data_IF_469337543431
#
_entry.id   IF_469337543431
#
_cell.length_a   1.000
_cell.length_b   1.000
_cell.length_c   1.000
_cell.angle_alpha   90.00
_cell.angle_beta   90.00
_cell.angle_gamma   90.00
#
_symmetry.space_group_name_H-M   'P 1'
#
loop_
_entity.id
_entity.type
_entity.pdbx_description
1 polymer ?
#
# COMPACT_ATOMS: atom_id res chain seq x y z
N UNK A 1 -9.22 -11.75 22.87
CA UNK A 1 -10.29 -11.98 21.88
C UNK A 1 -10.61 -11.06 20.74
N UNK A 2 -9.25 -11.18 19.84
CA UNK A 2 -8.98 -10.83 18.65
C UNK A 2 -8.89 -11.85 17.37
N UNK A 3 -10.17 -12.54 17.32
CA UNK A 3 -10.50 -13.59 16.01
C UNK A 3 -11.47 -13.88 15.08
N UNK A 4 -12.64 -12.62 14.86
CA UNK A 4 -13.64 -12.18 14.30
C UNK A 4 -13.06 -11.88 13.20
N UNK A 5 -12.71 -10.82 13.23
CA UNK A 5 -12.26 -9.92 11.53
C UNK A 5 -10.95 -10.70 10.31
N UNK A 6 -10.09 -11.46 10.81
CA UNK A 6 -9.92 -12.00 9.74
C UNK A 6 -10.04 -12.88 9.14
N UNK A 7 -10.85 -13.78 9.75
CA UNK A 7 -11.73 -14.94 8.57
C UNK A 7 -12.55 -14.03 7.22
N UNK A 8 -13.14 -12.83 7.30
CA UNK A 8 -13.85 -11.92 6.40
C UNK A 8 -13.32 -11.57 5.25
N UNK A 9 -11.85 -10.78 5.80
CA UNK A 9 -10.93 -10.34 4.66
C UNK A 9 -9.91 -11.26 4.07
N UNK A 10 -9.68 -13.04 4.90
CA UNK A 10 -9.11 -13.44 3.86
C UNK A 10 -10.01 -14.38 2.78
N UNK A 11 -11.26 -14.62 3.38
CA UNK A 11 -12.34 -15.20 2.06
C UNK A 11 -12.84 -13.95 0.88
N UNK A 12 -12.87 -12.66 1.40
CA UNK A 12 -12.48 -11.73 0.09
C UNK A 12 -11.43 -11.60 -0.88
N UNK A 13 -10.28 -11.43 -0.05
CA UNK A 13 -9.20 -11.85 -0.76
C UNK A 13 -8.94 -12.92 -1.96
N UNK A 14 -9.53 -14.03 -0.89
CA UNK A 14 -9.29 -15.40 -1.85
C UNK A 14 -10.35 -15.08 -2.75
N UNK A 15 -11.42 -14.89 -2.52
CA UNK A 15 -12.58 -15.10 -3.82
C UNK A 15 -12.33 -13.76 -4.76
N UNK A 16 -11.81 -12.73 -4.95
CA UNK A 16 -11.01 -12.33 -5.58
C UNK A 16 -9.66 -13.21 -6.55
N UNK A 17 -8.41 -13.35 -5.75
CA UNK A 17 -7.39 -13.81 -6.92
C UNK A 17 -7.58 -15.30 -7.07
N UNK A 18 -8.85 -16.28 -6.44
CA UNK A 18 -8.81 -17.35 -7.22
C UNK A 18 -9.80 -17.24 -8.08
N UNK A 19 -10.07 -16.26 -8.75
CA UNK A 19 -11.18 -16.30 -9.76
C UNK A 19 -10.65 -16.74 -10.83
N UNK A 20 -11.23 -17.34 -11.65
CA UNK A 20 -10.20 -18.37 -12.96
C UNK A 20 -9.61 -17.41 -13.76
N UNK A 21 -9.89 -15.84 -14.03
CA UNK A 21 -9.76 -15.28 -15.26
C UNK A 21 -8.76 -14.01 -14.48
N UNK A 22 -8.24 -14.27 -12.77
CA UNK A 22 -7.39 -13.26 -12.53
C UNK A 22 -6.02 -13.14 -12.67
N UNK A 23 -5.39 -12.38 -13.57
CA UNK A 23 -4.42 -11.82 -14.31
C UNK A 23 -3.36 -11.93 -13.33
N UNK A 24 -2.99 -11.87 -12.28
CA UNK A 24 -2.11 -11.27 -11.29
C UNK A 24 -1.12 -12.77 -11.11
N UNK A 25 -0.55 -13.33 -11.42
CA UNK A 25 0.00 -14.92 -11.01
C UNK A 25 1.00 -14.77 -9.53
N UNK A 26 1.38 -13.53 -9.45
CA UNK A 26 1.93 -13.17 -8.07
C UNK A 26 1.27 -12.97 -7.18
N UNK A 27 0.46 -12.24 -7.42
CA UNK A 27 -1.13 -11.89 -5.99
C UNK A 27 -1.52 -13.63 -5.63
N UNK A 28 -1.91 -14.61 -6.86
CA UNK A 28 -1.89 -16.09 -6.41
C UNK A 28 -1.20 -16.54 -5.55
N UNK A 29 -0.11 -16.25 -5.92
CA UNK A 29 1.58 -17.49 -5.36
C UNK A 29 1.50 -16.31 -3.92
N UNK A 30 1.27 -15.34 -3.72
CA UNK A 30 1.19 -14.64 -2.36
C UNK A 30 0.49 -15.14 -1.87
N UNK A 31 -0.59 -15.44 -2.29
CA UNK A 31 -2.43 -15.78 -1.18
C UNK A 31 -1.69 -17.54 -0.81
N UNK A 32 -1.48 -18.22 -2.20
CA UNK A 32 -1.49 -19.73 -2.16
C UNK A 32 -0.24 -20.23 -0.66
N UNK A 33 0.52 -19.15 -1.00
CA UNK A 33 2.24 -19.49 0.02
C UNK A 33 1.88 -19.00 1.36
N UNK A 34 1.05 -18.31 1.60
CA UNK A 34 0.54 -17.02 3.24
C UNK A 34 2.08 -15.99 3.05
N UNK A 35 2.46 -15.60 1.78
CA UNK A 35 3.39 -14.50 1.45
C UNK A 35 2.73 -13.20 1.50
N UNK A 36 2.01 -12.74 2.32
CA UNK A 36 1.49 -11.44 2.48
C UNK A 36 1.51 -10.89 3.99
N UNK A 37 0.83 -9.45 3.81
CA UNK A 37 0.39 -8.96 4.81
C UNK A 37 -0.58 -7.97 4.26
N UNK A 38 -1.96 -8.64 5.10
CA UNK A 38 -3.04 -7.70 5.00
C UNK A 38 -3.33 -6.93 6.04
N UNK A 39 -3.93 -5.49 5.62
CA UNK A 39 -4.60 -4.49 6.91
C UNK A 39 -5.70 -4.06 6.15
N UNK A 40 -6.87 -4.07 7.05
CA UNK A 40 -8.02 -3.05 6.98
C UNK A 40 -7.64 -1.99 7.12
N UNK A 41 -8.45 -0.71 6.75
CA UNK A 41 -8.67 0.65 6.56
C UNK A 41 -10.25 1.04 6.75
N UNK A 42 -10.45 2.41 6.95
CA UNK A 42 -11.36 3.09 7.20
C UNK A 42 -12.41 3.32 5.63
N UNK A 43 -11.26 4.14 5.42
CA UNK A 43 -12.02 5.32 3.89
C UNK A 43 -10.50 5.26 2.98
N UNK A 44 -10.71 5.18 1.84
CA UNK A 44 -9.62 5.43 0.72
C UNK A 44 -10.10 6.78 -0.09
N UNK A 45 -8.59 7.30 0.48
CA UNK A 45 -8.26 8.67 -0.17
C UNK A 45 -8.92 9.56 0.87
N UNK A 46 -8.88 9.39 2.16
CA UNK A 46 -9.13 10.78 3.15
C UNK A 46 -8.06 11.19 3.66
N UNK A 47 -7.25 10.22 3.74
CA UNK A 47 -5.81 10.46 4.31
C UNK A 47 -5.97 10.32 5.67
N UNK A 48 -6.99 9.76 6.42
CA UNK A 48 -7.44 9.12 7.78
C UNK A 48 -6.32 8.03 7.97
N UNK A 49 -6.30 7.13 7.18
CA UNK A 49 -5.41 5.90 7.47
C UNK A 49 -4.29 5.89 7.29
N UNK A 50 -3.55 7.48 6.67
CA UNK A 50 -2.32 7.75 5.99
C UNK A 50 -1.19 7.11 7.67
N UNK A 51 -1.27 7.40 9.08
CA UNK A 51 -0.17 7.24 9.57
C UNK A 51 -0.22 5.77 9.96
N UNK A 52 -1.09 4.66 9.67
CA UNK A 52 -1.34 3.60 9.97
C UNK A 52 -0.85 3.12 8.59
N UNK A 53 -1.60 3.09 7.76
CA UNK A 53 -0.65 2.36 6.54
C UNK A 53 1.13 2.61 6.52
N UNK A 54 1.14 4.03 6.70
CA UNK A 54 2.87 4.38 6.92
C UNK A 54 3.44 3.49 7.41
N UNK A 55 3.05 2.93 8.98
CA UNK A 55 3.50 1.94 9.41
C UNK A 55 3.51 0.93 9.45
N UNK A 56 2.65 0.46 8.34
CA UNK A 56 2.23 -1.11 8.23
C UNK A 56 3.43 -1.66 6.71
N UNK A 57 3.40 -0.25 6.25
CA UNK A 57 4.46 -0.46 4.70
C UNK A 57 5.96 -0.39 5.53
N UNK A 58 6.34 0.54 6.74
CA UNK A 58 7.89 0.38 7.21
C UNK A 58 7.79 -1.56 7.61
N UNK A 59 6.51 -2.30 8.83
CA UNK A 59 6.78 -2.90 8.78
C UNK A 59 6.91 -4.46 8.15
N UNK A 60 6.04 -3.70 6.79
CA UNK A 60 5.97 -4.94 5.91
C UNK A 60 7.58 -4.97 4.96
N UNK A 61 8.17 -3.82 4.55
CA UNK A 61 9.67 -4.24 4.37
C UNK A 61 10.73 -4.47 5.16
N UNK A 62 10.46 -4.49 6.67
CA UNK A 62 11.13 -5.00 7.47
C UNK A 62 10.95 -6.41 7.66
N UNK A 63 9.47 -6.82 6.91
CA UNK A 63 9.59 -8.19 6.93
C UNK A 63 9.77 -8.49 5.40
N UNK A 64 9.69 -8.00 4.81
CA UNK A 64 10.17 -8.50 3.01
C UNK A 64 11.89 -8.82 3.28
N UNK A 65 12.57 -7.76 3.83
CA UNK A 65 13.57 -7.97 3.54
C UNK A 65 14.59 -9.08 4.55
N UNK A 66 13.76 -9.51 5.64
CA UNK A 66 14.10 -10.57 6.19
C UNK A 66 13.47 -12.24 5.33
N UNK A 67 12.48 -11.97 4.74
CA UNK A 67 11.56 -13.27 4.03
C UNK A 67 12.15 -13.33 2.47
N UNK A 68 12.71 -14.35 2.24
CA UNK A 68 13.12 -14.53 0.85
C UNK A 68 12.12 -15.13 0.08
N UNK A 69 11.00 -14.38 0.07
CA UNK A 69 9.65 -14.67 -0.31
C UNK A 69 9.63 -14.37 -1.80
N UNK A 70 9.83 -14.62 -2.91
CA UNK A 70 10.00 -13.51 -4.15
C UNK A 70 8.68 -12.76 -4.95
N UNK A 71 7.64 -13.35 -4.30
CA UNK A 71 6.05 -12.23 -3.77
C UNK A 71 5.69 -11.93 -3.19
N UNK A 72 6.64 -11.57 -1.56
CA UNK A 72 5.61 -11.19 -0.73
C UNK A 72 4.72 -9.70 -0.82
N UNK A 73 3.71 -9.86 -0.98
CA UNK A 73 2.69 -9.25 -1.23
C UNK A 73 1.78 -7.76 0.19
N UNK A 74 1.84 -6.62 -0.56
CA UNK A 74 1.20 -5.97 0.86
C UNK A 74 -1.03 -5.83 0.09
N UNK A 75 -1.57 -5.84 0.90
CA UNK A 75 -2.69 -5.53 0.43
C UNK A 75 -3.46 -4.91 1.46
N UNK A 76 -3.70 -3.78 1.03
CA UNK A 76 -4.35 -2.43 1.50
C UNK A 76 -5.93 -2.48 1.35
N UNK A 77 -6.55 -2.74 2.23
CA UNK A 77 -7.79 -2.84 2.31
C UNK A 77 -8.75 -2.05 2.61
N UNK A 78 -10.31 -1.27 1.77
CA UNK A 78 -10.64 -0.21 2.72
C UNK A 78 -12.48 -0.60 2.51
N UNK A 79 -12.54 -1.13 3.25
CA UNK A 79 -14.06 -1.07 4.05
C UNK A 79 -15.49 -0.41 3.43
N UNK A 80 -15.26 1.12 3.71
CA UNK A 80 -16.55 1.67 3.30
C UNK A 80 -15.97 2.46 2.29
N UNK A 81 -14.96 2.22 1.33
CA UNK A 81 -15.00 2.82 0.47
C UNK A 81 -15.57 2.30 -1.04
N UNK A 82 -16.25 3.74 -1.81
CA UNK A 82 -16.95 3.30 -2.53
C UNK A 82 -16.53 3.77 -3.87
N UNK A 83 -15.49 3.05 -4.76
CA UNK A 83 -14.82 3.42 -5.96
C UNK A 83 -16.28 3.50 -7.15
N UNK A 84 -16.37 4.75 -8.19
CA UNK A 84 -17.59 4.68 -8.65
C UNK A 84 -16.91 4.61 -10.54
N UNK A 85 -15.46 4.91 -10.51
CA UNK A 85 -14.78 4.78 -11.76
C UNK A 85 -13.54 4.54 -11.69
N UNK A 86 -12.69 4.16 -12.56
CA UNK A 86 -11.22 4.48 -12.61
C UNK A 86 -10.65 5.83 -11.88
N UNK A 87 -10.93 6.73 -12.68
CA UNK A 87 -10.73 8.16 -12.37
C UNK A 87 -10.47 8.64 -10.79
N UNK A 88 -11.98 8.18 -10.49
CA UNK A 88 -12.42 8.24 -8.73
C UNK A 88 -11.56 7.10 -7.96
N UNK A 89 -10.73 6.01 -8.54
CA UNK A 89 -9.83 5.33 -7.83
C UNK A 89 -8.60 5.91 -8.07
N UNK A 90 -8.03 6.16 -9.11
CA UNK A 90 -6.84 7.26 -9.48
C UNK A 90 -6.80 8.06 -8.25
N UNK A 91 -7.83 9.04 -8.37
CA UNK A 91 -7.73 10.34 -7.18
C UNK A 91 -7.71 10.10 -5.51
N UNK A 92 -8.20 8.86 -5.62
CA UNK A 92 -8.79 8.41 -4.12
C UNK A 92 -7.19 7.81 -3.77
N UNK A 93 -6.34 7.13 -4.88
CA UNK A 93 -5.27 6.53 -4.53
C UNK A 93 -3.74 7.71 -4.36
N UNK A 94 -4.28 8.43 -5.06
CA UNK A 94 -3.31 9.78 -5.27
C UNK A 94 -3.33 10.80 -4.02
N UNK A 95 -4.82 10.66 -3.12
CA UNK A 95 -4.92 11.66 -2.59
C UNK A 95 -4.36 10.89 -0.91
N UNK A 96 -4.60 9.65 -0.84
CA UNK A 96 -4.20 8.39 0.07
C UNK A 96 -2.29 8.49 0.06
N UNK A 97 -1.66 8.37 -0.82
CA UNK A 97 -0.54 8.39 -1.25
C UNK A 97 0.06 9.60 -0.79
N UNK A 98 -0.70 10.95 -1.25
CA UNK A 98 0.16 12.08 -0.58
C UNK A 98 -0.47 12.72 0.83
N UNK A 99 -0.88 11.93 1.44
CA UNK A 99 -1.38 11.72 3.01
C UNK A 99 -0.04 10.67 3.58
N UNK A 100 -0.18 10.18 3.15
CA UNK A 100 1.46 9.09 3.42
C UNK A 100 2.32 10.08 3.33
N UNK A 101 2.70 10.08 1.97
CA UNK A 101 3.94 11.36 2.10
C UNK A 101 3.95 12.76 2.81
N UNK A 102 2.56 13.33 3.40
CA UNK A 102 3.03 14.38 3.98
C UNK A 102 3.04 13.72 5.66
N UNK A 103 2.59 12.84 5.91
CA UNK A 103 3.34 12.18 7.55
C UNK A 103 4.35 11.67 7.41
N UNK A 104 5.02 11.16 5.93
CA UNK A 104 6.35 11.02 6.14
C UNK A 104 7.39 11.96 6.83
N UNK A 105 7.05 13.32 5.55
CA UNK A 105 7.41 14.43 6.11
C UNK A 105 7.63 15.01 7.42
N UNK A 106 6.48 15.10 7.79
CA UNK A 106 5.77 15.85 9.27
C UNK A 106 6.67 14.66 10.08
N UNK A 107 6.63 13.46 10.06
CA UNK A 107 7.82 13.07 10.99
C UNK A 107 9.27 12.45 10.87
N UNK A 108 9.72 12.88 9.34
CA UNK A 108 11.30 13.67 9.20
C UNK A 108 11.65 14.82 10.19
N UNK A 109 10.70 15.80 9.99
CA UNK A 109 10.83 16.93 10.20
C UNK A 109 10.56 16.94 12.13
N UNK A 110 9.75 16.06 13.03
CA UNK A 110 9.54 15.70 14.28
C UNK A 110 10.61 15.27 14.88
N UNK A 111 11.53 14.37 14.10
CA UNK A 111 12.66 13.57 14.65
C UNK A 111 14.55 14.26 13.89
N UNK A 112 14.22 15.45 13.52
CA UNK A 112 15.01 16.61 12.99
C UNK A 112 15.73 15.86 11.82
N UNK A 113 14.75 15.35 11.49
CA UNK A 113 15.61 14.66 9.57
C UNK A 113 15.24 15.04 8.94
N UNK A 114 15.97 15.48 7.67
CA UNK A 114 15.96 15.68 6.34
C UNK A 114 15.15 14.78 5.51
N UNK A 115 14.13 14.85 5.34
CA UNK A 115 13.50 13.48 4.16
C UNK A 115 13.55 13.75 2.81
N UNK A 116 13.92 12.67 2.50
CA UNK A 116 15.12 12.34 0.94
C UNK A 116 14.27 11.78 -0.60
N UNK A 117 13.93 12.45 -1.04
CA UNK A 117 13.07 11.76 -2.58
C UNK A 117 14.89 10.85 -2.60
N UNK A 118 14.13 9.59 -3.38
CA UNK A 118 15.07 8.75 -4.20
C UNK A 118 15.56 9.54 -5.27
N UNK A 119 17.44 10.08 -5.39
CA UNK A 119 17.45 10.80 -6.68
C UNK A 119 17.65 10.15 -8.15
N UNK A 120 17.21 8.89 -8.25
CA UNK A 120 16.83 8.62 -9.29
C UNK A 120 16.08 8.77 -9.85
N UNK A 121 14.94 9.50 -9.21
CA UNK A 121 13.59 9.82 -9.58
C UNK A 121 13.06 11.14 -9.80
N UNK A 122 12.30 11.89 -10.40
CA UNK A 122 11.76 13.29 -10.55
C UNK A 122 10.27 13.04 -8.91
N UNK A 123 10.28 14.07 -7.97
CA UNK A 123 9.20 14.56 -7.38
C UNK A 123 8.59 15.39 -8.30
N UNK A 124 8.70 16.08 -9.66
CA UNK A 124 8.01 16.60 -10.55
C UNK A 124 6.49 15.68 -10.80
N UNK A 125 5.18 15.70 -10.10
CA UNK A 125 3.80 14.82 -11.50
C UNK A 125 4.02 14.81 -12.62
N UNK A 126 4.84 16.21 -13.30
CA UNK A 126 4.41 16.41 -14.41
C UNK A 126 5.67 15.69 -15.18
N UNK A 127 6.70 15.27 -14.98
CA UNK A 127 7.88 14.63 -15.49
C UNK A 127 7.51 13.15 -15.63
N UNK A 128 8.21 12.87 -16.63
CA UNK A 128 8.36 11.57 -16.71
C UNK A 128 8.81 10.56 -16.71
N UNK A 129 10.46 11.25 -15.85
CA UNK A 129 10.87 9.90 -14.61
C UNK A 129 9.74 10.15 -13.41
N UNK A 130 8.72 11.01 -13.24
CA UNK A 130 7.95 10.73 -11.65
C UNK A 130 8.06 9.63 -11.55
N UNK A 131 8.04 9.44 -10.05
CA UNK A 131 7.74 8.54 -9.32
C UNK A 131 7.38 8.41 -8.04
N UNK A 132 5.99 7.90 -7.46
CA UNK A 132 6.12 8.57 -5.97
C UNK A 132 6.87 7.37 -5.20
N UNK A 133 8.14 8.57 -4.52
CA UNK A 133 9.17 7.86 -3.59
C UNK A 133 8.99 7.86 -2.02
N UNK A 134 9.12 7.11 -1.21
CA UNK A 134 8.98 6.95 0.45
C UNK A 134 10.17 6.76 0.46
N UNK A 135 10.58 6.72 2.06
CA UNK A 135 11.72 5.89 1.83
C UNK A 135 11.56 4.44 2.01
N UNK A 136 10.58 3.73 1.30
CA UNK A 136 10.38 2.37 1.20
C UNK A 136 9.51 1.60 0.16
N UNK A 137 9.15 2.58 -1.10
CA UNK A 137 8.31 2.04 -2.44
C UNK A 137 8.62 3.57 -3.59
N UNK A 138 8.19 2.48 -4.35
CA UNK A 138 8.55 3.59 -5.84
C UNK A 138 7.27 3.06 -6.52
N UNK A 139 5.88 3.78 -6.58
CA UNK A 139 4.84 3.86 -7.58
C UNK A 139 5.02 4.81 -8.45
N UNK A 140 4.89 4.07 -9.72
CA UNK A 140 4.91 4.64 -11.05
C UNK A 140 3.49 4.55 -11.57
N UNK A 141 3.45 5.87 -12.44
CA UNK A 141 1.91 6.37 -13.08
C UNK A 141 1.88 5.40 -14.49
#
# INVERSE_FOLDING_TARGET
MILETTHSLFKDIQNLVMQANYPCVSAVNSFLREDYMSFEYSAFGSGESAPKLFQNLLDFKERQLSTKAPFFSFWAVYKNSIVKSEIDFEKKLWAELSAVHSHEVQKCMDENKEFKWDPKFSSDPNDKKFCFSNEFATFWR
#
